data_IF_561732151058
#
_entry.id   IF_561732151058
#
_cell.length_a   1.000
_cell.length_b   1.000
_cell.length_c   1.000
_cell.angle_alpha   90.00
_cell.angle_beta   90.00
_cell.angle_gamma   90.00
#
_symmetry.space_group_name_H-M   'P 1'
#
loop_
_entity.id
_entity.type
_entity.pdbx_description
1 polymer ?
#
# COMPACT_ATOMS: atom_id res chain seq x y z
N UNK A 1 13.37 -2.17 3.77
CA UNK A 1 12.32 -1.45 3.65
C UNK A 1 11.93 -0.45 2.32
N UNK A 2 12.68 0.26 2.14
CA UNK A 2 12.78 1.33 1.19
C UNK A 2 12.18 0.48 -0.21
N UNK A 3 12.96 -0.44 -0.57
CA UNK A 3 12.66 -1.26 -1.50
C UNK A 3 10.95 -1.80 -2.03
N UNK A 4 10.59 -2.54 -0.44
CA UNK A 4 8.79 -2.37 -0.75
C UNK A 4 8.05 -1.40 -0.42
N UNK A 5 8.65 -0.16 -0.05
CA UNK A 5 7.57 0.88 -0.15
C UNK A 5 7.83 1.23 -1.52
N UNK A 6 9.00 1.52 -2.50
CA UNK A 6 8.49 1.62 -3.77
C UNK A 6 8.00 1.20 -4.83
N UNK A 7 7.94 0.18 -4.22
CA UNK A 7 6.67 -1.31 -4.98
C UNK A 7 5.45 -1.52 -4.54
N UNK A 8 5.40 -0.89 -3.53
CA UNK A 8 3.70 -0.46 -3.26
C UNK A 8 3.38 0.65 -3.54
N UNK A 9 4.44 1.85 -3.95
CA UNK A 9 4.11 3.32 -4.88
C UNK A 9 3.90 2.63 -6.23
N UNK A 10 5.16 2.13 -6.54
CA UNK A 10 4.50 1.19 -8.38
C UNK A 10 3.62 0.68 -8.16
N UNK A 11 3.03 -0.72 -7.83
CA UNK A 11 1.59 -0.98 -7.45
C UNK A 11 0.35 -0.21 -7.69
N UNK A 12 0.46 0.95 -6.71
CA UNK A 12 -0.40 1.72 -6.74
C UNK A 12 -0.38 2.12 -7.98
N UNK A 13 0.71 3.24 -8.47
CA UNK A 13 0.62 3.64 -9.84
C UNK A 13 0.27 2.59 -11.26
N UNK A 14 0.19 1.36 -11.10
CA UNK A 14 -0.12 0.90 -12.24
C UNK A 14 -1.12 0.34 -12.04
N UNK A 15 -2.19 -0.06 -11.04
CA UNK A 15 -3.61 0.15 -10.33
C UNK A 15 -4.15 0.99 -11.23
N UNK A 16 -4.02 2.53 -10.87
CA UNK A 16 -4.66 3.63 -11.24
C UNK A 16 -4.21 3.71 -12.85
N UNK A 17 -3.09 3.28 -13.32
CA UNK A 17 -3.27 3.09 -15.47
C UNK A 17 -4.60 2.05 -15.66
N UNK A 18 -4.47 1.26 -14.60
CA UNK A 18 -5.34 0.33 -15.33
C UNK A 18 -6.94 0.94 -14.95
N UNK A 19 -7.05 1.43 -14.24
CA UNK A 19 -8.30 1.52 -13.41
C UNK A 19 -8.33 3.18 -12.83
N UNK A 20 -8.47 4.38 -13.87
CA UNK A 20 -8.04 5.66 -12.85
C UNK A 20 -9.05 5.60 -12.78
N UNK A 21 -10.13 5.96 -12.64
CA UNK A 21 -12.04 6.08 -12.03
C UNK A 21 -11.96 5.49 -10.37
N UNK A 22 -11.51 4.25 -10.45
CA UNK A 22 -11.51 3.71 -9.39
C UNK A 22 -10.34 3.89 -8.22
N UNK A 23 -11.25 3.76 -7.29
CA UNK A 23 -10.51 4.32 -5.49
C UNK A 23 -9.29 2.91 -5.90
N UNK A 24 -8.47 3.14 -4.67
CA UNK A 24 -7.25 2.09 -4.41
C UNK A 24 -8.29 1.38 -3.35
N UNK A 25 -8.31 -0.09 -3.68
CA UNK A 25 -9.05 -0.80 -3.13
C UNK A 25 -8.44 -1.48 -1.41
N UNK A 26 -7.60 -0.56 -1.27
CA UNK A 26 -6.77 -0.69 0.14
C UNK A 26 -7.15 0.56 0.83
N UNK A 27 -7.27 0.49 1.82
CA UNK A 27 -7.76 1.74 2.91
C UNK A 27 -5.89 2.97 3.04
N UNK A 28 -6.21 3.84 2.60
CA UNK A 28 -5.31 4.71 2.08
C UNK A 28 -4.16 4.13 1.58
N UNK A 29 -4.58 3.42 0.58
CA UNK A 29 -3.45 3.22 -0.40
C UNK A 29 -2.57 1.76 -0.11
N UNK A 30 -1.88 1.35 -0.81
CA UNK A 30 -1.29 -0.56 -0.56
C UNK A 30 0.44 0.22 0.58
N UNK A 31 0.81 1.21 0.35
CA UNK A 31 1.81 1.85 1.32
C UNK A 31 1.26 2.17 2.86
N UNK A 32 0.41 2.60 2.80
CA UNK A 32 -0.32 3.18 4.46
C UNK A 32 -0.93 1.73 4.97
N UNK A 33 -1.20 0.65 4.07
CA UNK A 33 -2.11 -0.27 4.59
C UNK A 33 -0.81 -1.17 4.85
N UNK A 34 0.21 -1.24 4.30
CA UNK A 34 1.60 -2.16 4.73
C UNK A 34 1.84 -1.72 5.86
N UNK A 35 2.23 0.20 6.04
CA UNK A 35 2.31 0.31 7.49
C UNK A 35 1.90 0.20 8.71
N UNK A 36 0.18 0.04 8.60
CA UNK A 36 -0.83 -0.59 9.46
C UNK A 36 -0.32 -1.51 9.76
N UNK A 37 -0.43 -2.26 8.86
CA UNK A 37 0.19 -4.11 8.82
C UNK A 37 1.11 -4.25 10.28
N UNK A 38 2.52 -3.86 9.42
CA UNK A 38 3.43 -3.94 10.63
C UNK A 38 3.46 -3.36 11.85
N UNK A 39 2.99 -1.91 12.13
CA UNK A 39 2.69 -1.31 13.38
C UNK A 39 1.86 -2.62 14.06
N UNK A 40 0.95 -3.20 13.27
CA UNK A 40 -0.44 -3.56 14.01
C UNK A 40 0.29 -5.38 14.76
N UNK A 41 0.67 -5.52 14.15
CA UNK A 41 1.77 -6.94 14.24
C UNK A 41 3.30 -7.01 15.04
N UNK A 42 3.25 -5.79 15.17
CA UNK A 42 4.33 -5.18 16.30
C UNK A 42 4.28 -5.24 17.22
N UNK A 43 2.70 -4.66 17.32
CA UNK A 43 2.14 -4.37 18.87
C UNK A 43 1.61 -5.52 19.58
N UNK A 44 1.12 -6.69 18.51
CA UNK A 44 0.57 -7.88 18.70
C UNK A 44 1.56 -8.67 19.67
N UNK A 45 3.22 -8.18 20.02
CA UNK A 45 3.82 -8.88 20.66
C UNK A 45 3.97 -8.33 21.91
#
# INVERSE_FOLDING_TARGET
MMQIMDYLDNMEEEYHKSYPDDPCPMDGGYKASFERFVIESLRAE
#
